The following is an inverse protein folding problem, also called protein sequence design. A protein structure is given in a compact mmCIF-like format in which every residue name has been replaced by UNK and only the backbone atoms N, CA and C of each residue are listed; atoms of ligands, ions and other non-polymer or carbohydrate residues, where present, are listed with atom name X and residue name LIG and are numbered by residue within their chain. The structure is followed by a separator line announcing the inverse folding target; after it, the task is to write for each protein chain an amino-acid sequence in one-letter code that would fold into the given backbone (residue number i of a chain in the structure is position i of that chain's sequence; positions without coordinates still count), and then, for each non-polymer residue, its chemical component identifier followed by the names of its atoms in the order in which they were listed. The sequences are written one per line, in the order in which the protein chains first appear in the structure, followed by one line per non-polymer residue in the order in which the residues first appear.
data_IF_137616762670
#
_entry.id   IF_137616762670
#
_cell.length_a   1.000
_cell.length_b   1.000
_cell.length_c   1.000
_cell.angle_alpha   90.00
_cell.angle_beta   90.00
_cell.angle_gamma   90.00
#
_symmetry.space_group_name_H-M   'P 1'
#
loop_
_entity.id
_entity.type
_entity.pdbx_description
1 polymer ?
#
# COMPACT_ATOMS: atom_id res chain seq x y z
N UNK A 1 -18.45 22.02 18.45
CA UNK A 1 -17.13 21.65 17.50
C UNK A 1 -15.92 21.92 17.75
N UNK A 2 -15.06 21.44 18.39
CA UNK A 2 -13.66 22.27 19.08
C UNK A 2 -12.59 21.62 17.98
N UNK A 3 -11.76 22.80 18.01
CA UNK A 3 -11.04 22.86 16.99
C UNK A 3 -9.31 21.99 17.93
N UNK A 4 -9.54 21.11 16.68
CA UNK A 4 -8.08 19.74 17.47
C UNK A 4 -6.66 20.36 16.50
N UNK A 5 -5.75 19.98 16.89
CA UNK A 5 -4.39 19.63 16.38
C UNK A 5 -3.99 18.27 16.33
N UNK A 6 -3.13 17.88 15.22
CA UNK A 6 -2.89 16.63 15.05
C UNK A 6 -1.51 16.80 13.80
N UNK A 7 -0.13 16.33 14.02
CA UNK A 7 0.65 16.26 13.37
C UNK A 7 0.61 14.86 12.91
N UNK A 8 0.27 14.79 11.46
CA UNK A 8 0.18 13.35 10.65
C UNK A 8 1.09 13.28 9.50
N UNK A 9 1.76 11.83 9.36
CA UNK A 9 2.64 11.94 8.09
C UNK A 9 1.66 11.15 7.07
N UNK A 10 2.12 11.70 5.98
CA UNK A 10 1.66 11.29 4.49
C UNK A 10 2.44 11.47 3.75
N UNK A 11 2.29 10.10 3.20
CA UNK A 11 3.86 10.15 1.83
C UNK A 11 5.31 10.04 2.54
N UNK A 12 5.12 9.78 3.82
CA UNK A 12 6.54 10.10 4.13
C UNK A 12 6.93 11.45 5.21
N UNK A 13 5.98 12.27 4.84
CA UNK A 13 5.97 14.08 5.14
C UNK A 13 5.34 14.03 6.18
N UNK A 14 5.72 14.90 7.31
CA UNK A 14 4.75 15.25 8.90
C UNK A 14 4.40 16.39 8.41
N UNK A 15 2.98 16.52 8.89
CA UNK A 15 2.12 17.81 8.66
C UNK A 15 1.71 18.10 9.61
N UNK A 16 1.56 19.64 10.36
CA UNK A 16 0.47 19.65 11.53
C UNK A 16 -0.67 20.14 10.35
N UNK A 17 -2.17 19.45 10.89
CA UNK A 17 -3.16 19.55 10.45
C UNK A 17 -4.10 20.02 11.77
N UNK A 18 -4.73 21.18 11.26
CA UNK A 18 -6.17 21.44 12.10
C UNK A 18 -7.46 20.88 11.58
N UNK A 19 -8.62 20.16 12.15
CA UNK A 19 -9.58 18.91 12.26
C UNK A 19 -10.52 19.84 13.24
N UNK A 20 -11.91 20.24 13.07
CA UNK A 20 -12.90 20.36 13.98
C UNK A 20 -13.53 18.82 13.71
N UNK A 21 -13.95 18.75 15.79
CA UNK A 21 -14.44 17.55 15.86
C UNK A 21 -15.08 18.15 17.34
N UNK A 22 -15.63 16.40 17.69
CA UNK A 22 -16.72 16.78 19.23
C UNK A 22 -15.70 16.43 20.23
N UNK A 23 -14.57 15.31 19.77
CA UNK A 23 -13.92 14.57 21.06
C UNK A 23 -12.82 14.38 20.21
N UNK A 24 -11.59 14.19 20.74
CA UNK A 24 -10.39 13.44 20.33
C UNK A 24 -10.35 12.55 19.84
N UNK A 25 -10.99 11.65 20.21
CA UNK A 25 -11.03 10.24 19.11
C UNK A 25 -11.81 10.49 17.69
N UNK A 26 -12.69 11.40 17.82
CA UNK A 26 -13.59 11.49 16.83
C UNK A 26 -12.28 12.53 15.72
N UNK A 27 -11.79 13.28 16.02
CA UNK A 27 -10.56 13.89 15.22
C UNK A 27 -9.16 12.76 14.69
N UNK A 28 -9.31 11.69 15.71
CA UNK A 28 -8.31 10.74 15.73
C UNK A 28 -9.20 9.94 14.32
N UNK A 29 -10.23 9.32 14.29
CA UNK A 29 -10.76 9.15 13.35
C UNK A 29 -11.29 9.42 12.39
N UNK A 30 -11.72 10.65 12.29
CA UNK A 30 -11.68 11.41 10.77
C UNK A 30 -10.26 11.68 9.69
N UNK A 31 -8.78 11.46 11.17
CA UNK A 31 -7.93 11.54 10.06
C UNK A 31 -7.19 10.23 9.70
N UNK A 32 -7.42 9.14 10.38
CA UNK A 32 -7.23 7.93 10.05
C UNK A 32 -7.89 7.59 8.47
N UNK A 33 -9.32 7.59 8.37
CA UNK A 33 -10.05 7.70 7.18
C UNK A 33 -10.15 8.21 6.40
N UNK A 34 -9.25 9.40 6.39
CA UNK A 34 -8.74 10.17 5.21
C UNK A 34 -7.23 9.53 4.71
N UNK A 35 -6.24 9.38 5.24
CA UNK A 35 -4.93 9.28 5.35
C UNK A 35 -4.71 7.89 5.49
N UNK A 36 -5.58 7.27 6.42
CA UNK A 36 -5.06 5.94 6.21
C UNK A 36 -4.65 5.69 8.05
N UNK A 37 -4.75 4.01 8.50
CA UNK A 37 -4.60 3.22 9.76
C UNK A 37 -3.05 4.18 9.89
N UNK A 38 -2.59 4.26 11.20
CA UNK A 38 -1.20 4.78 11.67
C UNK A 38 -0.95 5.94 10.91
N UNK A 39 -1.53 7.22 10.13
CA UNK A 39 -1.15 8.44 9.96
C UNK A 39 -0.74 9.57 11.13
N UNK A 40 -0.84 9.23 11.99
CA UNK A 40 -0.86 10.00 13.04
C UNK A 40 0.07 9.59 14.25
N UNK A 41 1.07 11.05 13.86
CA UNK A 41 2.41 10.67 15.01
C UNK A 41 2.28 11.20 16.47
N UNK A 42 0.73 11.60 16.78
CA UNK A 42 0.29 12.05 18.13
C UNK A 42 -1.14 12.39 18.30
N UNK A 43 -1.62 11.92 19.62
CA UNK A 43 -2.74 11.89 19.46
C UNK A 43 -3.52 13.52 19.40
N UNK A 44 -4.66 13.72 19.25
CA UNK A 44 -5.00 14.98 18.48
C UNK A 44 -5.19 15.77 19.91
N UNK A 45 -4.84 17.00 20.12
CA UNK A 45 -4.64 18.24 21.41
C UNK A 45 -5.67 19.16 20.96
N UNK A 46 -6.46 19.69 21.88
CA UNK A 46 -7.59 21.00 21.66
C UNK A 46 -6.53 22.08 21.57
N UNK A 47 -6.60 23.00 20.32
CA UNK A 47 -5.86 24.05 20.01
C UNK A 47 -6.03 25.11 21.02
N UNK A 48 -5.22 25.09 22.11
CA UNK A 48 -4.60 26.44 22.90
C UNK A 48 -4.32 27.68 22.40
N UNK A 49 -2.97 27.28 21.50
CA UNK A 49 -2.29 28.05 20.92
C UNK A 49 -2.74 28.75 19.48
N UNK A 50 -2.61 29.58 18.96
CA UNK A 50 -2.52 30.21 17.35
C UNK A 50 -1.05 30.04 17.08
N UNK A 51 -0.37 28.79 16.49
CA UNK A 51 0.73 28.86 15.86
C UNK A 51 0.88 28.96 14.84
N UNK A 52 1.42 29.47 13.76
CA UNK A 52 1.44 30.14 12.82
C UNK A 52 1.93 28.80 11.54
N UNK A 53 1.85 27.77 11.49
CA UNK A 53 2.12 27.04 10.52
C UNK A 53 1.16 25.73 10.22
N UNK A 54 -0.26 25.97 10.81
CA UNK A 54 -1.02 24.97 10.52
C UNK A 54 -2.26 25.09 9.33
N UNK A 55 -2.10 24.37 8.53
CA UNK A 55 -3.06 24.13 7.03
C UNK A 55 -4.36 23.13 7.82
N UNK A 56 -5.77 23.62 7.24
CA UNK A 56 -6.60 23.07 7.59
C UNK A 56 -6.65 21.44 6.65
N UNK A 57 -7.62 20.82 7.36
CA UNK A 57 -7.46 19.45 6.60
C UNK A 57 -7.31 19.57 5.07
N UNK A 58 -8.71 20.11 4.61
CA UNK A 58 -9.68 20.72 3.49
C UNK A 58 -8.08 20.97 2.32
N UNK A 59 -7.40 21.63 2.67
CA UNK A 59 -5.68 21.68 1.97
C UNK A 59 -5.09 20.97 1.91
N UNK A 60 -5.15 19.87 2.73
CA UNK A 60 -3.81 19.09 2.67
C UNK A 60 -4.38 17.89 1.77
N UNK A 61 -6.19 17.86 1.74
CA UNK A 61 -6.28 16.36 0.92
C UNK A 61 -6.41 17.08 -0.26
N UNK A 62 -6.21 18.10 -0.81
CA UNK A 62 -6.21 18.32 -1.99
C UNK A 62 -5.37 18.43 -2.60
N UNK A 63 -3.91 18.79 -1.73
CA UNK A 63 -2.38 18.40 -2.20
C UNK A 63 -1.92 16.98 -1.86
N UNK A 64 -2.22 16.31 -1.35
CA UNK A 64 -1.67 14.98 -1.01
C UNK A 64 -2.74 13.79 -1.22
N UNK A 65 -3.77 14.31 -1.52
CA UNK A 65 -4.74 12.98 -2.70
C UNK A 65 -5.17 12.27 -0.95
N UNK A 66 -6.12 12.01 -0.42
CA UNK A 66 -6.40 10.53 0.20
C UNK A 66 -6.58 9.17 -0.35
N UNK A 67 -5.75 8.71 0.88
CA UNK A 67 -5.05 6.72 0.32
C UNK A 67 -6.78 6.82 0.21
N UNK A 68 -6.96 6.19 -1.58
CA UNK A 68 -8.49 5.76 -1.58
C UNK A 68 -8.32 3.94 -0.99
N UNK A 69 -9.10 3.58 -0.22
CA UNK A 69 -9.31 2.55 0.67
C UNK A 69 -8.93 1.47 -0.64
N UNK A 70 -8.27 0.19 -0.91
CA UNK A 70 -7.91 -0.76 -1.75
C UNK A 70 -9.30 -1.64 -1.08
N UNK A 71 -10.22 -1.55 -1.98
CA UNK A 71 -11.31 -2.69 -2.33
C UNK A 71 -10.62 -3.86 -2.19
N UNK A 72 -10.72 -4.92 -1.53
CA UNK A 72 -10.79 -6.02 -1.66
C UNK A 72 -11.51 -6.63 -2.84
N UNK A 73 -10.46 -7.75 -3.58
CA UNK A 73 -10.75 -8.22 -5.17
C UNK A 73 -12.18 -9.16 -4.38
N UNK A 74 -12.83 -9.21 -5.43
CA UNK A 74 -14.33 -10.13 -5.34
C UNK A 74 -13.84 -11.26 -5.55
N UNK A 75 -14.33 -12.03 -5.00
CA UNK A 75 -14.34 -13.60 -5.45
C UNK A 75 -14.04 -14.22 -6.22
N UNK A 76 -14.89 -13.90 -7.16
CA UNK A 76 -14.59 -14.29 -8.66
C UNK A 76 -13.59 -13.46 -9.29
N UNK A 77 -12.96 -12.21 -8.91
CA UNK A 77 -11.22 -11.80 -9.27
C UNK A 77 -10.23 -12.17 -8.83
N UNK A 78 -10.29 -12.60 -7.70
CA UNK A 78 -9.15 -13.36 -6.85
C UNK A 78 -9.55 -15.25 -7.63
N UNK A 79 -10.49 -15.79 -7.90
CA UNK A 79 -10.24 -16.67 -8.62
C UNK A 79 -9.97 -16.85 -9.76
N UNK A 80 -10.48 -15.69 -10.66
CA UNK A 80 -9.11 -15.49 -12.12
C UNK A 80 -7.84 -15.09 -12.12
N UNK A 81 -7.36 -14.59 -10.90
CA UNK A 81 -5.91 -14.28 -10.53
C UNK A 81 -5.53 -15.26 -10.08
N UNK A 82 -5.87 -16.18 -9.47
CA UNK A 82 -5.59 -17.67 -8.92
C UNK A 82 -5.27 -18.43 -9.93
N UNK A 83 -6.53 -18.50 -11.27
CA UNK A 83 -6.06 -19.63 -12.18
C UNK A 83 -5.06 -18.88 -13.36
N UNK A 84 -4.77 -17.64 -13.82
CA UNK A 84 -3.93 -16.43 -13.67
C UNK A 84 -2.60 -17.27 -13.64
N UNK A 85 -1.94 -16.66 -12.45
CA UNK A 85 -1.04 -17.63 -11.24
C UNK A 85 -0.60 -18.84 -11.64
N UNK A 86 -1.63 -19.91 -11.65
CA UNK A 86 -1.54 -21.22 -11.94
C UNK A 86 -0.63 -21.67 -13.59
N UNK A 87 -1.46 -21.04 -14.30
CA UNK A 87 -1.19 -21.04 -15.78
C UNK A 87 0.13 -20.66 -16.05
N UNK A 88 0.82 -19.29 -15.00
CA UNK A 88 2.23 -19.15 -15.36
C UNK A 88 3.00 -20.07 -14.76
N UNK A 89 2.62 -20.80 -13.71
CA UNK A 89 3.69 -21.74 -12.67
C UNK A 89 3.98 -22.35 -13.60
N UNK A 90 2.90 -23.26 -14.40
CA UNK A 90 2.83 -24.50 -15.22
C UNK A 90 3.82 -24.11 -16.64
N UNK A 91 3.53 -22.85 -16.81
CA UNK A 91 4.31 -22.38 -18.13
C UNK A 91 6.14 -22.50 -17.92
N UNK A 92 6.58 -21.86 -16.57
CA UNK A 92 7.53 -21.84 -16.22
C UNK A 92 8.02 -23.35 -16.12
N UNK A 93 7.32 -24.31 -15.52
CA UNK A 93 7.81 -25.21 -14.98
C UNK A 93 7.82 -26.21 -16.64
N UNK A 94 7.04 -26.03 -17.61
CA UNK A 94 7.66 -26.97 -18.60
C UNK A 94 8.67 -26.44 -19.50
N UNK A 95 8.90 -25.20 -19.25
CA UNK A 95 10.19 -24.74 -19.78
C UNK A 95 11.41 -24.99 -19.32
N UNK A 96 11.56 -24.94 -18.21
CA UNK A 96 12.50 -25.66 -17.21
C UNK A 96 12.64 -26.89 -17.43
N UNK A 97 11.95 -27.58 -17.59
CA UNK A 97 11.44 -29.41 -18.16
C UNK A 97 12.33 -29.47 -19.55
N UNK A 98 11.85 -28.29 -20.29
CA UNK A 98 12.10 -28.74 -21.71
C UNK A 98 13.73 -28.24 -21.93
N UNK A 99 14.50 -27.25 -20.82
CA UNK A 99 15.65 -26.99 -20.96
C UNK A 99 16.73 -27.81 -20.36
N UNK A 100 16.25 -28.70 -19.23
CA UNK A 100 16.77 -29.55 -18.65
C UNK A 100 16.57 -31.37 -19.72
N UNK A 101 15.80 -31.15 -20.51
CA UNK A 101 16.23 -32.27 -21.53
C UNK A 101 17.11 -31.91 -22.37
N UNK A 102 16.55 -30.77 -23.02
CA UNK A 102 18.10 -30.30 -24.37
C UNK A 102 19.35 -30.37 -23.49
N UNK A 103 19.60 -30.02 -22.22
CA UNK A 103 21.29 -29.93 -21.66
C UNK A 103 21.51 -31.22 -21.69
N UNK A 104 20.19 -32.70 -21.16
CA UNK A 104 20.79 -33.56 -21.00
C UNK A 104 21.00 -34.68 -22.27
N UNK A 105 20.27 -33.75 -23.22
CA UNK A 105 20.54 -34.40 -24.74
C UNK A 105 21.91 -34.04 -25.35
N UNK A 106 22.39 -32.59 -24.96
CA UNK A 106 23.65 -32.23 -25.48
C UNK A 106 24.85 -32.81 -24.68
N UNK A 107 24.67 -33.02 -23.51
CA UNK A 107 25.60 -33.74 -22.31
C UNK A 107 26.05 -35.27 -22.81
N UNK A 108 25.05 -35.84 -23.34
CA UNK A 108 25.06 -37.33 -24.23
C UNK A 108 25.49 -37.16 -25.30
N UNK A 109 25.84 -36.29 -26.20
CA UNK A 109 26.52 -35.99 -27.59
C UNK A 109 27.85 -35.37 -27.25
N UNK A 110 28.43 -34.80 -26.52
CA UNK A 110 29.82 -34.51 -26.14
C UNK A 110 30.10 -35.92 -25.43
N UNK A 111 29.40 -36.97 -24.46
CA UNK A 111 30.19 -37.88 -23.87
C UNK A 111 30.13 -38.74 -25.35
N UNK A 112 29.37 -38.86 -26.21
CA UNK A 112 29.55 -39.61 -27.26
C UNK A 112 30.62 -39.89 -28.17
N UNK A 113 30.82 -38.01 -28.74
CA UNK A 113 31.88 -37.74 -29.28
C UNK A 113 32.88 -37.39 -28.89
N UNK A 114 33.03 -38.20 -27.34
CA UNK A 114 34.64 -37.89 -26.63
C UNK A 114 35.21 -39.49 -26.24
N UNK A 115 34.06 -40.26 -26.98
CA UNK A 115 34.50 -41.38 -26.54
C UNK A 115 35.02 -42.68 -28.21
#
# INVERSE_FOLDING_TARGET
MNKYIATIKVNGQSIKTTVFADSSIHAKLMLQYQFGIDCILSSPTLSTKEDLDQEPLKEIINRMKPIKPFKPLTPQQARIDVLKRQKEKAGKALDAERTRQKMAKDQKRIFNLSR
#
